data_IF_468738669897
#
_entry.id   IF_468738669897
#
_cell.length_a   1.000
_cell.length_b   1.000
_cell.length_c   1.000
_cell.angle_alpha   90.00
_cell.angle_beta   90.00
_cell.angle_gamma   90.00
#
_symmetry.space_group_name_H-M   'P 1'
#
loop_
_entity.id
_entity.type
_entity.pdbx_description
1 polymer ?
#
# COMPACT_ATOMS: atom_id res chain seq x y z
N UNK A 1 -15.07 3.41 34.91
CA UNK A 1 -16.02 4.25 33.97
C UNK A 1 -15.18 3.25 32.45
N UNK A 2 -16.24 2.33 31.98
CA UNK A 2 -16.14 1.58 30.81
C UNK A 2 -16.49 2.59 29.73
N UNK A 3 -15.24 2.72 28.75
CA UNK A 3 -15.20 3.22 27.81
C UNK A 3 -16.46 2.85 26.62
N UNK A 4 -17.54 3.34 26.16
CA UNK A 4 -18.35 2.79 25.44
C UNK A 4 -17.94 2.33 24.45
N UNK A 5 -18.88 1.31 23.77
CA UNK A 5 -18.29 0.27 22.59
C UNK A 5 -18.43 1.11 21.09
N UNK A 6 -19.33 2.71 21.20
CA UNK A 6 -18.86 3.73 20.11
C UNK A 6 -18.00 4.88 20.31
N UNK A 7 -16.97 5.17 21.23
CA UNK A 7 -15.91 5.49 21.90
C UNK A 7 -14.81 4.97 21.45
N UNK A 8 -14.45 3.55 21.64
CA UNK A 8 -13.55 2.92 20.87
C UNK A 8 -13.69 2.36 19.81
N UNK A 9 -14.73 2.24 19.14
CA UNK A 9 -15.34 2.05 17.28
C UNK A 9 -14.70 3.47 16.56
N UNK A 10 -14.81 4.66 16.99
CA UNK A 10 -14.83 5.85 16.64
C UNK A 10 -12.87 6.33 16.87
N UNK A 11 -12.52 6.12 17.91
CA UNK A 11 -10.99 6.01 18.12
C UNK A 11 -10.18 5.16 16.99
N UNK A 12 -10.43 4.05 17.04
CA UNK A 12 -10.01 3.15 16.68
C UNK A 12 -10.16 3.38 14.70
N UNK A 13 -11.70 3.67 14.35
CA UNK A 13 -11.32 4.30 13.31
C UNK A 13 -10.78 5.53 12.72
N UNK A 14 -10.54 6.38 13.54
CA UNK A 14 -9.64 7.42 13.46
C UNK A 14 -8.24 6.96 12.85
N UNK A 15 -7.71 6.52 14.23
CA UNK A 15 -6.73 5.90 14.39
C UNK A 15 -6.11 5.53 12.69
N UNK A 16 -7.08 4.10 12.27
CA UNK A 16 -6.60 3.68 11.29
C UNK A 16 -6.65 4.20 10.27
N UNK A 17 -7.56 5.57 10.02
CA UNK A 17 -7.99 6.13 8.73
C UNK A 17 -6.66 7.22 8.43
N UNK A 18 -6.39 7.47 9.60
CA UNK A 18 -5.46 9.15 9.83
C UNK A 18 -3.73 8.07 9.08
N UNK A 19 -3.49 6.70 9.71
CA UNK A 19 -2.04 6.00 9.55
C UNK A 19 -2.85 5.49 8.26
N UNK A 20 -3.60 4.90 7.83
CA UNK A 20 -3.54 4.39 6.41
C UNK A 20 -3.34 5.31 5.55
N UNK A 21 -4.29 6.13 5.44
CA UNK A 21 -4.12 7.09 4.63
C UNK A 21 -2.70 7.66 4.77
N UNK A 22 -1.77 8.36 5.46
CA UNK A 22 -0.57 8.28 5.40
C UNK A 22 0.68 7.26 4.79
N UNK A 23 0.30 5.94 4.67
CA UNK A 23 1.23 5.05 4.51
C UNK A 23 0.72 4.89 2.97
N UNK A 24 -0.48 4.51 2.63
CA UNK A 24 -0.54 4.87 1.62
C UNK A 24 0.32 5.89 0.67
N UNK A 25 0.46 6.88 0.87
CA UNK A 25 0.61 8.28 0.61
C UNK A 25 2.25 7.88 0.04
N UNK A 26 2.88 7.52 1.03
CA UNK A 26 4.21 7.05 1.55
C UNK A 26 4.52 5.46 0.30
N UNK A 27 3.94 4.71 0.26
CA UNK A 27 3.35 3.83 -0.44
C UNK A 27 4.02 3.72 -1.90
N UNK A 28 2.48 4.55 -2.45
CA UNK A 28 2.64 5.47 -3.37
C UNK A 28 3.77 5.89 -4.21
N UNK A 29 4.52 6.75 -3.10
CA UNK A 29 5.66 7.93 -3.54
C UNK A 29 6.68 6.71 -3.68
N UNK A 30 6.71 5.71 -2.94
CA UNK A 30 7.93 4.31 -2.61
C UNK A 30 7.83 3.48 -4.09
N UNK A 31 6.54 3.24 -4.38
CA UNK A 31 6.57 3.28 -5.64
C UNK A 31 6.66 3.33 -6.98
N UNK A 32 6.00 4.33 -7.50
CA UNK A 32 6.39 5.45 -8.02
C UNK A 32 8.08 5.54 -8.24
N UNK A 33 8.58 5.75 -7.11
CA UNK A 33 10.11 5.78 -6.87
C UNK A 33 10.97 4.44 -8.00
N UNK A 34 10.29 3.50 -7.29
CA UNK A 34 11.13 2.14 -7.96
C UNK A 34 10.56 1.49 -9.47
N UNK A 35 9.15 2.03 -10.09
CA UNK A 35 8.93 1.87 -10.89
C UNK A 35 8.84 3.15 -11.86
N UNK A 36 10.09 3.96 -11.44
CA UNK A 36 10.52 5.28 -12.38
C UNK A 36 9.86 6.34 -12.88
N UNK A 37 8.74 6.16 -12.22
CA UNK A 37 7.86 7.37 -12.61
C UNK A 37 8.18 8.33 -12.79
N UNK A 38 7.50 9.15 -13.58
CA UNK A 38 7.65 10.92 -13.85
C UNK A 38 7.47 11.64 -12.44
N UNK A 39 8.56 12.19 -11.80
CA UNK A 39 8.30 13.30 -10.64
C UNK A 39 7.95 14.42 -11.37
N UNK A 40 7.89 15.06 -12.36
CA UNK A 40 7.66 16.27 -12.46
C UNK A 40 5.80 16.19 -12.73
N UNK A 41 5.55 15.20 -13.08
CA UNK A 41 3.86 15.04 -12.59
C UNK A 41 3.54 15.94 -11.30
N UNK A 42 2.55 16.68 -11.35
CA UNK A 42 1.91 16.91 -10.25
C UNK A 42 1.43 15.80 -9.04
N UNK A 43 0.97 14.92 -9.61
CA UNK A 43 0.37 14.29 -8.46
C UNK A 43 2.05 13.49 -7.53
N UNK A 44 3.00 13.08 -8.27
CA UNK A 44 4.05 12.45 -8.14
C UNK A 44 4.57 14.21 -6.99
N UNK A 45 4.22 15.04 -7.44
CA UNK A 45 5.35 16.39 -6.56
C UNK A 45 4.45 16.41 -5.40
N UNK A 46 3.06 16.36 -5.40
CA UNK A 46 2.27 16.39 -4.26
C UNK A 46 2.79 15.33 -3.29
N UNK A 47 2.75 13.59 -3.64
CA UNK A 47 3.64 12.58 -2.77
C UNK A 47 4.79 12.99 -2.35
N UNK A 48 5.53 13.87 -3.27
CA UNK A 48 6.99 14.06 -2.62
C UNK A 48 6.72 15.07 -1.48
N UNK A 49 6.06 16.17 -1.77
CA UNK A 49 5.65 17.44 -0.79
C UNK A 49 5.24 16.54 0.72
N UNK A 50 4.28 15.67 0.72
CA UNK A 50 3.33 15.38 1.86
C UNK A 50 5.03 14.56 2.57
N UNK A 51 5.46 13.69 2.03
CA UNK A 51 6.31 12.92 3.03
C UNK A 51 8.39 13.50 2.87
N UNK A 52 8.11 14.21 2.12
CA UNK A 52 9.50 14.84 2.40
C UNK A 52 9.40 14.97 3.80
N UNK A 53 8.56 16.07 4.62
CA UNK A 53 9.23 16.58 6.04
C UNK A 53 10.05 14.95 7.30
N UNK A 54 9.18 14.22 6.28
CA UNK A 54 9.39 13.19 7.65
C UNK A 54 10.94 11.70 7.06
N UNK A 55 10.94 11.95 5.56
CA UNK A 55 11.73 11.11 5.16
C UNK A 55 13.14 11.70 4.84
N UNK A 56 12.86 12.78 4.66
CA UNK A 56 14.31 13.85 4.27
C UNK A 56 15.60 13.72 5.91
N UNK A 57 15.03 14.00 6.85
CA UNK A 57 15.66 13.53 8.21
C UNK A 57 16.16 11.78 7.69
N UNK A 58 15.16 10.83 7.86
CA UNK A 58 15.37 9.25 7.84
C UNK A 58 16.27 8.96 6.73
N UNK A 59 16.47 9.80 6.12
CA UNK A 59 17.46 9.34 4.78
C UNK A 59 18.66 9.82 5.09
N UNK A 60 19.14 10.26 6.40
CA UNK A 60 20.67 10.59 6.56
C UNK A 60 21.14 9.77 7.56
N UNK A 61 20.18 8.74 7.88
CA UNK A 61 20.89 7.78 8.60
C UNK A 61 20.24 6.15 7.69
N UNK A 62 19.58 6.66 7.38
CA UNK A 62 19.09 5.25 6.52
C UNK A 62 19.13 5.52 4.73
N UNK A 63 20.32 5.13 4.22
CA UNK A 63 20.79 5.60 2.76
C UNK A 63 19.59 4.12 2.13
N UNK A 64 19.65 4.62 0.82
CA UNK A 64 18.84 3.81 0.09
C UNK A 64 20.00 2.90 -0.40
N UNK A 65 19.52 1.59 -1.11
CA UNK A 65 20.46 0.12 -1.47
C UNK A 65 19.61 -0.06 -2.56
N UNK A 66 20.14 -0.49 -3.60
CA UNK A 66 19.92 -1.21 -4.81
C UNK A 66 19.03 -0.73 -5.32
N UNK A 67 18.62 1.11 -5.43
CA UNK A 67 17.52 1.69 -6.50
C UNK A 67 16.53 1.76 -5.44
N UNK A 68 16.33 0.59 -4.58
CA UNK A 68 14.82 1.07 -3.34
C UNK A 68 15.15 1.73 -2.11
N UNK A 69 14.31 2.52 -1.63
CA UNK A 69 14.17 3.28 -1.05
C UNK A 69 13.95 2.86 0.78
N UNK A 70 15.04 2.35 1.20
CA UNK A 70 14.69 1.80 2.63
C UNK A 70 14.15 2.84 3.33
N UNK A 71 14.14 3.93 3.56
CA UNK A 71 13.98 5.11 4.47
C UNK A 71 12.32 4.91 4.80
N UNK A 72 11.84 4.69 3.10
CA UNK A 72 10.65 4.46 3.43
C UNK A 72 10.07 3.32 3.35
N UNK A 73 10.45 2.36 3.50
CA UNK A 73 10.03 0.76 3.96
C UNK A 73 10.33 0.80 5.38
N UNK A 74 11.12 1.27 6.31
CA UNK A 74 11.55 1.70 7.78
C UNK A 74 10.16 2.71 7.74
N UNK A 75 9.84 4.02 7.57
CA UNK A 75 8.80 4.95 7.86
C UNK A 75 7.22 4.19 7.93
N UNK A 76 7.26 3.25 6.53
CA UNK A 76 6.07 2.50 6.83
C UNK A 76 5.81 1.41 7.63
N UNK A 77 6.71 0.77 7.86
CA UNK A 77 7.03 -0.59 9.01
C UNK A 77 6.61 0.36 10.38
N UNK A 78 7.48 1.58 10.98
CA UNK A 78 7.11 2.34 12.11
C UNK A 78 5.89 2.86 12.41
N UNK A 79 5.45 3.35 11.28
CA UNK A 79 4.17 3.77 11.17
C UNK A 79 2.45 2.84 11.32
N UNK A 80 2.97 1.88 10.96
CA UNK A 80 1.95 0.60 10.83
C UNK A 80 2.17 0.26 12.41
N UNK A 81 3.55 -0.33 12.99
CA UNK A 81 3.72 -0.73 14.62
C UNK A 81 2.92 -0.15 15.46
N UNK A 82 2.98 1.57 15.01
CA UNK A 82 2.77 2.58 15.92
C UNK A 82 0.86 2.52 15.79
N UNK A 83 0.40 2.26 14.71
CA UNK A 83 -1.11 2.36 14.44
C UNK A 83 -1.67 1.24 15.35
N UNK A 84 -0.93 -0.14 15.05
CA UNK A 84 -1.19 -1.37 15.76
C UNK A 84 -1.30 -1.39 17.65
N UNK A 85 -0.23 -0.94 17.66
CA UNK A 85 0.25 -0.32 19.31
C UNK A 85 -0.93 0.26 19.95
N UNK A 86 -1.30 1.64 18.82
CA UNK A 86 -2.14 2.69 20.14
C UNK A 86 -3.55 1.87 19.41
N UNK A 87 -3.87 0.99 18.31
CA UNK A 87 -5.39 0.00 18.35
C UNK A 87 -5.55 -0.56 19.00
N UNK A 88 -4.09 -1.44 19.63
CA UNK A 88 -4.58 -2.22 20.61
C UNK A 88 -4.55 -1.72 22.30
N UNK A 89 -3.74 -0.26 22.25
CA UNK A 89 -4.04 0.43 24.03
C UNK A 89 -5.60 0.79 24.06
N UNK A 90 -6.27 1.06 22.93
CA UNK A 90 -7.47 1.73 22.80
C UNK A 90 -8.46 0.66 23.36
N UNK A 91 -8.07 -0.66 23.24
CA UNK A 91 -8.75 -2.09 23.27
C UNK A 91 -8.09 -2.60 24.78
N UNK A 92 -7.62 -1.81 24.99
CA UNK A 92 -7.11 -1.78 26.21
C UNK A 92 -6.57 -3.31 26.53
N UNK A 93 -5.33 -3.53 25.24
CA UNK A 93 -4.67 -4.93 25.09
C UNK A 93 -3.36 -3.98 24.55
N UNK A 94 -2.35 -5.09 25.93
CA UNK A 94 -0.58 -5.09 24.91
C UNK A 94 -0.15 -5.95 23.99
N UNK A 95 0.34 -5.82 22.50
CA UNK A 95 0.95 -6.91 21.79
C UNK A 95 2.15 -7.58 22.11
N UNK A 96 2.85 -8.32 21.99
CA UNK A 96 4.27 -8.85 21.80
C UNK A 96 5.03 -7.92 20.83
N UNK A 97 5.81 -7.83 20.83
CA UNK A 97 7.02 -6.84 19.63
C UNK A 97 7.27 -7.90 18.45
N UNK A 98 7.44 -9.02 18.75
CA UNK A 98 8.06 -10.06 17.28
C UNK A 98 6.49 -10.03 16.92
N UNK A 99 5.59 -10.33 17.09
CA UNK A 99 3.72 -10.57 16.76
C UNK A 99 3.92 -9.17 16.23
N UNK A 100 3.63 -8.10 17.22
CA UNK A 100 3.68 -6.79 16.43
C UNK A 100 4.21 -6.57 15.01
N UNK A 101 5.61 -7.22 14.99
CA UNK A 101 6.28 -6.64 13.88
C UNK A 101 5.47 -7.47 12.69
N UNK A 102 5.39 -8.83 12.77
CA UNK A 102 4.58 -9.54 11.78
C UNK A 102 3.77 -9.63 11.41
N UNK A 103 2.81 -9.11 12.22
CA UNK A 103 1.21 -8.24 11.82
C UNK A 103 1.78 -7.46 10.88
N UNK A 104 2.44 -6.45 11.28
CA UNK A 104 2.82 -4.92 10.72
C UNK A 104 3.26 -5.12 8.97
N UNK A 105 3.80 -6.14 9.15
CA UNK A 105 4.49 -6.35 7.81
C UNK A 105 3.41 -6.76 6.83
N UNK A 106 2.30 -8.16 7.75
CA UNK A 106 1.54 -8.30 6.49
C UNK A 106 0.32 -7.62 6.54
N UNK A 107 0.07 -6.52 7.68
CA UNK A 107 -1.02 -5.34 7.00
C UNK A 107 -0.23 -3.69 6.14
N UNK A 108 1.40 -4.58 5.77
CA UNK A 108 1.83 -3.37 4.81
C UNK A 108 1.34 -4.11 3.61
N UNK A 109 1.96 -5.46 3.67
CA UNK A 109 1.78 -6.37 2.06
C UNK A 109 0.04 -6.12 1.62
N UNK A 110 -0.59 -6.24 2.67
CA UNK A 110 -2.46 -6.04 2.04
C UNK A 110 -2.39 -5.04 1.80
N UNK A 111 -1.81 -3.50 2.70
CA UNK A 111 -1.98 -2.73 1.30
C UNK A 111 -1.24 -2.78 0.61
N UNK A 112 -0.40 -2.67 0.11
CA UNK A 112 0.09 -3.02 -1.35
C UNK A 112 -0.66 -3.82 -1.87
N UNK A 113 -1.34 -4.95 -1.88
CA UNK A 113 -2.44 -5.53 -2.72
C UNK A 113 -3.80 -4.84 -2.84
N UNK A 114 -4.13 -3.94 -2.21
CA UNK A 114 -5.21 -3.03 -1.80
C UNK A 114 -4.47 -1.67 -2.75
N UNK A 115 -3.32 -1.04 -2.69
CA UNK A 115 -3.01 -0.27 -3.87
C UNK A 115 -3.06 -0.53 -5.08
N UNK A 116 -2.29 -2.07 -5.76
CA UNK A 116 -2.59 -2.29 -6.87
C UNK A 116 -3.51 -2.34 -7.45
N UNK A 117 -4.77 -3.31 -6.97
CA UNK A 117 -6.02 -3.54 -7.25
C UNK A 117 -6.89 -2.31 -7.34
N UNK A 118 -6.54 -1.03 -6.28
CA UNK A 118 -7.50 -0.11 -6.88
C UNK A 118 -6.92 0.95 -8.13
N UNK A 119 -5.46 0.63 -8.13
CA UNK A 119 -4.91 1.20 -9.33
C UNK A 119 -4.92 1.00 -10.67
N UNK A 120 -5.26 -1.08 -10.50
CA UNK A 120 -5.88 -1.50 -11.71
C UNK A 120 -7.26 -1.25 -12.09
N UNK A 121 -8.03 -1.06 -11.33
CA UNK A 121 -9.33 -0.83 -11.93
C UNK A 121 -9.26 1.21 -12.23
N UNK A 122 -8.84 1.96 -11.72
CA UNK A 122 -8.82 2.93 -11.97
C UNK A 122 -8.30 3.47 -13.79
N UNK A 123 -7.11 2.30 -13.87
CA UNK A 123 -6.58 2.03 -15.10
C UNK A 123 -7.88 1.65 -16.04
N UNK A 124 -8.26 0.58 -15.62
CA UNK A 124 -9.64 -0.01 -16.75
C UNK A 124 -10.73 1.00 -16.75
N UNK A 125 -11.25 1.70 -15.90
CA UNK A 125 -12.14 2.23 -15.69
C UNK A 125 -11.80 3.75 -16.45
N UNK A 126 -10.37 4.43 -16.50
CA UNK A 126 -10.03 5.58 -17.53
C UNK A 126 -10.31 5.01 -18.94
N UNK A 127 -9.14 4.06 -18.87
CA UNK A 127 -9.49 3.15 -20.48
C UNK A 127 -10.31 3.34 -21.32
N UNK A 128 -11.63 3.45 -20.57
CA UNK A 128 -12.85 3.54 -21.27
C UNK A 128 -13.87 4.87 -20.86
N UNK A 129 -13.34 5.37 -20.75
CA UNK A 129 -13.66 7.19 -20.35
C UNK A 129 -13.17 8.02 -20.70
N UNK A 130 -11.43 7.62 -21.40
CA UNK A 130 -10.74 8.25 -22.32
C UNK A 130 -9.55 7.67 -22.76
N UNK A 131 -10.35 7.02 -23.63
CA UNK A 131 -9.63 6.05 -24.67
C UNK A 131 -7.83 7.24 -25.06
N UNK A 132 -7.30 6.89 -25.30
CA UNK A 132 -6.00 7.47 -25.60
C UNK A 132 -5.49 8.71 -25.02
N UNK A 133 -6.28 9.24 -24.16
CA UNK A 133 -6.12 10.29 -23.05
C UNK A 133 -4.68 10.57 -22.05
N UNK A 134 -3.96 11.51 -22.79
CA UNK A 134 -2.43 12.05 -22.22
C UNK A 134 -2.73 12.54 -20.66
N UNK A 135 -4.17 12.19 -20.06
CA UNK A 135 -3.88 12.54 -18.67
C UNK A 135 -2.98 12.21 -17.74
N UNK A 136 -1.69 12.84 -16.95
CA UNK A 136 -0.73 13.01 -16.21
C UNK A 136 -1.17 11.70 -15.22
N UNK A 137 -2.43 11.42 -14.56
CA UNK A 137 -2.78 10.47 -13.48
C UNK A 137 -2.33 9.02 -14.08
N UNK A 138 -3.25 9.33 -15.74
CA UNK A 138 -3.41 8.01 -16.21
C UNK A 138 -1.82 7.26 -16.93
N UNK A 139 -0.90 8.21 -16.97
CA UNK A 139 0.22 7.52 -17.28
C UNK A 139 1.03 7.28 -15.93
N UNK A 140 0.93 7.72 -14.86
CA UNK A 140 1.20 7.21 -13.40
C UNK A 140 0.73 5.90 -13.65
N UNK A 141 -0.66 5.49 -13.57
CA UNK A 141 -1.18 4.61 -13.12
C UNK A 141 -0.54 3.35 -14.56
N UNK A 142 -0.21 3.81 -15.71
CA UNK A 142 -0.04 2.76 -16.98
C UNK A 142 1.49 2.39 -16.14
N UNK A 143 2.20 3.09 -15.34
CA UNK A 143 3.60 2.94 -14.80
C UNK A 143 3.39 2.27 -14.02
N UNK A 144 2.80 2.82 -12.85
CA UNK A 144 3.07 2.02 -11.87
C UNK A 144 2.41 0.31 -12.05
N UNK A 145 1.58 0.19 -12.86
CA UNK A 145 0.87 -1.15 -12.67
C UNK A 145 1.64 -2.21 -13.98
N UNK A 146 2.69 -1.44 -14.90
CA UNK A 146 3.33 -2.21 -16.20
C UNK A 146 4.08 -3.13 -15.67
N UNK A 147 4.45 -3.61 -14.37
CA UNK A 147 5.56 -4.60 -13.56
C UNK A 147 4.57 -5.57 -13.33
N UNK A 148 3.12 -5.72 -13.07
CA UNK A 148 2.02 -6.43 -12.97
C UNK A 148 1.71 -6.80 -14.17
N UNK A 149 0.44 -5.76 -15.09
CA UNK A 149 -0.06 -5.73 -16.39
C UNK A 149 1.00 -6.79 -17.42
N UNK A 150 2.03 -6.03 -17.66
CA UNK A 150 2.84 -6.00 -18.44
C UNK A 150 3.35 -7.87 -18.64
N UNK A 151 3.39 -8.94 -18.37
CA UNK A 151 3.91 -9.79 -18.04
C UNK A 151 2.25 -10.91 -18.12
N UNK A 152 1.14 -10.09 -17.85
CA UNK A 152 -0.18 -10.45 -18.07
C UNK A 152 -0.63 -10.59 -19.16
N UNK A 153 -0.20 -9.22 -19.97
CA UNK A 153 -0.45 -8.93 -21.01
C UNK A 153 -0.10 -9.69 -22.13
N UNK A 154 1.24 -10.36 -22.11
CA UNK A 154 2.16 -11.62 -22.80
C UNK A 154 1.71 -12.84 -22.46
N UNK A 155 0.96 -12.92 -21.86
CA UNK A 155 0.33 -14.58 -21.75
C UNK A 155 -0.99 -14.69 -22.28
N UNK A 156 -2.11 -13.55 -22.06
CA UNK A 156 -3.07 -13.60 -22.61
C UNK A 156 -3.25 -12.11 -23.56
N UNK A 157 -3.02 -12.57 -24.97
CA UNK A 157 -3.17 -11.19 -25.85
C UNK A 157 -4.64 -10.75 -26.06
N UNK A 158 -5.06 -9.33 -26.17
CA UNK A 158 -6.39 -8.97 -26.46
C UNK A 158 -7.13 -10.13 -27.57
N UNK A 159 -8.43 -10.27 -26.84
CA UNK A 159 -9.03 -11.13 -27.48
C UNK A 159 -10.30 -10.15 -28.05
N UNK A 160 -10.73 -9.90 -29.25
CA UNK A 160 -11.73 -9.15 -29.41
C UNK A 160 -11.72 -7.67 -29.55
N UNK A 161 -10.51 -7.34 -29.51
CA UNK A 161 -9.93 -6.11 -28.88
C UNK A 161 -9.98 -5.60 -27.39
N UNK A 162 -10.58 -6.54 -26.53
CA UNK A 162 -10.86 -6.19 -24.85
C UNK A 162 -8.91 -7.02 -23.84
N UNK A 163 -8.76 -6.47 -23.31
CA UNK A 163 -7.75 -6.82 -22.70
C UNK A 163 -8.24 -7.43 -21.02
N UNK A 164 -7.98 -8.82 -21.50
CA UNK A 164 -8.25 -9.53 -20.51
C UNK A 164 -7.25 -9.60 -18.84
N UNK A 165 -6.02 -8.68 -19.04
CA UNK A 165 -4.70 -9.26 -18.09
C UNK A 165 -4.75 -8.41 -16.82
N UNK A 166 -6.05 -7.34 -16.92
CA UNK A 166 -6.26 -7.21 -15.85
C UNK A 166 -7.01 -7.93 -14.74
N UNK A 167 -8.37 -8.73 -15.00
CA UNK A 167 -8.95 -9.76 -14.12
C UNK A 167 -7.75 -10.92 -14.36
N UNK A 168 -7.29 -11.43 -14.54
CA UNK A 168 -5.93 -12.28 -14.56
C UNK A 168 -5.18 -11.69 -13.27
N UNK A 169 -4.26 -10.19 -13.22
CA UNK A 169 -3.84 -9.65 -12.36
C UNK A 169 -4.82 -9.55 -11.06
N UNK A 170 -6.01 -9.07 -11.43
CA UNK A 170 -6.59 -9.05 -9.61
C UNK A 170 -7.04 -10.13 -9.19
N UNK A 171 -7.19 -11.10 -9.74
CA UNK A 171 -7.64 -12.71 -9.48
C UNK A 171 -5.65 -12.98 -8.40
N UNK A 172 -5.09 -12.65 -9.26
CA UNK A 172 -3.57 -13.23 -8.50
C UNK A 172 -2.97 -12.34 -7.59
N UNK A 173 -3.87 -11.44 -7.69
CA UNK A 173 -3.73 -10.41 -6.29
C UNK A 173 -4.70 -10.94 -5.19
N UNK A 174 -6.10 -11.28 -5.33
CA UNK A 174 -7.03 -11.47 -4.37
C UNK A 174 -5.82 -12.68 -3.85
N UNK A 175 -5.92 -14.17 -4.92
CA UNK A 175 -4.97 -15.03 -4.29
C UNK A 175 -4.56 -14.94 -3.58
N UNK A 176 -3.26 -13.90 -3.74
CA UNK A 176 -2.13 -13.13 -3.13
C UNK A 176 -2.24 -12.86 -1.33
N UNK A 177 -3.38 -12.40 -1.27
CA UNK A 177 -4.16 -11.65 -0.26
C UNK A 177 -4.75 -12.42 0.45
N UNK A 178 -5.00 -13.86 0.25
CA UNK A 178 -5.90 -14.79 0.64
C UNK A 178 -5.05 -16.42 1.26
N UNK A 179 -4.02 -16.14 0.21
CA UNK A 179 -3.06 -17.68 0.59
C UNK A 179 -1.54 -17.11 1.01
N UNK A 180 -1.43 -16.04 0.90
CA UNK A 180 0.00 -15.77 1.55
C UNK A 180 -0.33 -14.34 2.70
N UNK A 181 -0.93 -13.51 2.37
CA UNK A 181 -0.90 -12.07 3.16
C UNK A 181 -1.78 -12.24 4.90
N UNK A 182 -3.20 -12.88 4.63
CA UNK A 182 -4.02 -13.86 5.46
C UNK A 182 -3.31 -14.59 6.52
N UNK A 183 -2.41 -16.10 6.10
CA UNK A 183 -1.72 -16.30 7.14
C UNK A 183 -0.60 -15.92 8.03
N UNK A 184 0.45 -14.45 7.24
CA UNK A 184 0.54 -14.01 8.09
C UNK A 184 0.35 -13.39 9.20
N UNK A 185 -0.78 -12.65 8.57
CA UNK A 185 -1.55 -11.83 9.55
C UNK A 185 -1.90 -12.41 10.64
N UNK A 186 -2.50 -13.78 10.44
CA UNK A 186 -3.19 -14.54 11.46
C UNK A 186 -1.86 -15.42 12.40
N UNK A 187 -0.95 -15.35 11.77
CA UNK A 187 0.58 -16.25 12.22
C UNK A 187 0.88 -14.44 13.21
N UNK A 188 1.01 -13.56 13.19
CA UNK A 188 1.30 -12.57 13.30
C UNK A 188 0.48 -11.95 15.00
N UNK A 189 -0.67 -11.87 14.15
CA UNK A 189 -1.67 -11.79 15.85
C UNK A 189 -1.89 -12.61 16.47
N UNK A 190 -1.34 -14.17 16.13
CA UNK A 190 -1.30 -15.10 17.44
C UNK A 190 -0.50 -15.05 18.51
N UNK A 191 1.11 -14.22 17.98
CA UNK A 191 2.39 -13.99 18.32
C UNK A 191 2.65 -12.98 18.94
N UNK A 192 1.45 -11.95 18.54
CA UNK A 192 1.42 -10.81 19.80
C UNK A 192 0.04 -10.30 20.37
N UNK A 193 -0.41 -11.55 20.40
CA UNK A 193 -1.68 -11.76 21.86
C UNK A 193 -1.42 -12.54 22.24
N UNK A 194 -1.06 -13.70 22.22
CA UNK A 194 -1.15 -15.11 23.11
C UNK A 194 -1.68 -16.06 22.81
#
# INVERSE_FOLDING_TARGET
MGTSPYTVNAATFLISTLFGVYIIIVMLRFLLAWVRADFYNPMSQFLVKATNPVLRPLRRFIPGYGGVDLASVVLMLVLQMVELVLILGVLGRAGGFVGLLVWAVAELLQTLVRVFTFSILIEVVLSWVSPGGRHPITMLLYRLNAPLLGPARRMLPPMGGIDFSPVLVLILLQLTSMLLVAPIADLGRGLALG
#
